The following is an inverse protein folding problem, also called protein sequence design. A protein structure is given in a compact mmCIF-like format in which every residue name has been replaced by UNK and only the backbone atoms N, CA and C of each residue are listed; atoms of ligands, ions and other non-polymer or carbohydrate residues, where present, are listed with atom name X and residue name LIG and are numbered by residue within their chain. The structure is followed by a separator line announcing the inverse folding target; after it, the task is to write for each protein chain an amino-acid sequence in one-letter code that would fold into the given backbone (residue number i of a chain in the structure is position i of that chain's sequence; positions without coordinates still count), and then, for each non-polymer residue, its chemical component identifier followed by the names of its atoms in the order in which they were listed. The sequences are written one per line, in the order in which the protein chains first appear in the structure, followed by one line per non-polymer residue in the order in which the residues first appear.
data_IF_604201754989
#
_entry.id   IF_604201754989
#
_cell.length_a   1.000
_cell.length_b   1.000
_cell.length_c   1.000
_cell.angle_alpha   90.00
_cell.angle_beta   90.00
_cell.angle_gamma   90.00
#
_symmetry.space_group_name_H-M   'P 1'
#
loop_
_entity.id
_entity.type
_entity.pdbx_description
1 polymer ?
#
# COMPACT_ATOMS: atom_id res chain seq x y z
N UNK A 1 15.46 27.15 27.58
CA UNK A 1 16.04 25.26 27.05
C UNK A 1 15.18 24.71 27.95
N UNK A 2 13.26 24.33 27.19
CA UNK A 2 12.05 24.07 27.77
C UNK A 2 12.84 22.22 28.53
N UNK A 3 12.93 21.87 29.44
CA UNK A 3 12.95 20.45 29.87
C UNK A 3 11.57 19.99 28.76
N UNK A 4 11.35 18.64 28.03
CA UNK A 4 10.55 18.29 27.25
C UNK A 4 10.06 17.20 28.17
N UNK A 5 8.45 17.56 28.34
CA UNK A 5 7.93 16.54 29.11
C UNK A 5 8.30 15.21 28.61
N UNK A 6 8.96 14.37 29.54
CA UNK A 6 8.85 13.07 29.05
C UNK A 6 7.31 12.20 29.46
N UNK A 7 6.90 12.40 28.80
CA UNK A 7 5.29 11.57 28.77
C UNK A 7 5.64 10.13 29.07
N UNK A 8 6.27 9.52 29.76
CA UNK A 8 6.20 7.85 29.89
C UNK A 8 4.87 6.99 29.83
N UNK A 9 4.99 6.47 28.59
CA UNK A 9 3.44 5.71 27.52
C UNK A 9 2.92 5.04 28.76
N UNK A 10 1.41 5.43 28.59
CA UNK A 10 0.27 4.96 29.65
C UNK A 10 0.89 3.49 29.37
N UNK A 11 0.60 2.40 30.36
CA UNK A 11 0.46 1.00 30.11
C UNK A 11 -0.70 0.77 28.93
N UNK A 12 -0.68 -0.09 28.08
CA UNK A 12 -1.14 -0.80 27.28
C UNK A 12 -2.09 -1.67 27.73
N UNK A 13 -3.49 -1.58 28.00
CA UNK A 13 -4.91 -3.00 27.65
C UNK A 13 -4.27 -4.04 27.33
N UNK A 14 -4.78 -4.78 28.08
CA UNK A 14 -4.69 -6.24 27.52
C UNK A 14 -5.28 -6.74 25.62
N UNK A 15 -6.22 -5.69 25.74
CA UNK A 15 -6.92 -5.72 24.17
C UNK A 15 -6.02 -5.42 23.36
N UNK A 16 -5.90 -4.06 23.97
CA UNK A 16 -4.62 -3.21 23.08
C UNK A 16 -3.29 -4.28 22.22
N UNK A 17 -2.59 -4.74 23.42
CA UNK A 17 -1.94 -6.23 23.45
C UNK A 17 -2.20 -6.95 22.76
N UNK A 18 -3.22 -8.12 23.03
CA UNK A 18 -4.24 -9.05 22.18
C UNK A 18 -3.92 -8.48 20.69
N UNK A 19 -4.83 -7.35 20.15
CA UNK A 19 -4.59 -6.77 18.74
C UNK A 19 -2.97 -6.86 18.21
N UNK A 20 -1.87 -6.42 18.77
CA UNK A 20 -0.89 -6.16 18.01
C UNK A 20 0.16 -7.87 18.20
N UNK A 21 -0.60 -8.37 19.00
CA UNK A 21 -0.73 -9.96 19.04
C UNK A 21 -0.72 -10.71 17.58
N UNK A 22 -2.24 -10.26 17.87
CA UNK A 22 -2.85 -11.04 16.65
C UNK A 22 -2.34 -10.39 14.87
N UNK A 23 -1.90 -8.97 15.24
CA UNK A 23 -1.26 -8.44 13.87
C UNK A 23 -0.30 -9.78 13.17
N UNK A 24 0.68 -10.08 14.45
CA UNK A 24 1.97 -10.81 14.61
C UNK A 24 1.50 -12.42 13.64
N UNK A 25 0.85 -13.08 14.19
CA UNK A 25 0.01 -14.29 14.33
C UNK A 25 -0.30 -14.38 12.71
N UNK A 26 -1.40 -13.12 12.54
CA UNK A 26 -1.93 -13.24 11.38
C UNK A 26 -1.27 -12.90 10.03
N UNK A 27 -0.20 -12.51 10.05
CA UNK A 27 0.61 -11.98 8.89
C UNK A 27 2.50 -13.08 9.13
N UNK A 28 2.10 -13.29 10.30
CA UNK A 28 3.72 -14.60 10.50
C UNK A 28 4.77 -13.42 10.45
N UNK A 29 4.81 -12.71 10.74
CA UNK A 29 6.06 -12.06 11.44
C UNK A 29 6.30 -11.69 12.67
N UNK A 30 7.39 -11.77 13.13
CA UNK A 30 7.90 -11.85 14.58
C UNK A 30 7.70 -10.67 15.42
N UNK A 31 7.93 -9.06 14.76
CA UNK A 31 7.52 -7.84 15.10
C UNK A 31 6.37 -7.14 14.47
N UNK A 32 6.06 -6.22 15.15
CA UNK A 32 5.27 -5.07 14.67
C UNK A 32 5.90 -3.73 14.44
N UNK A 33 5.46 -2.83 13.82
CA UNK A 33 6.86 -1.74 13.67
C UNK A 33 5.84 -0.55 15.33
N UNK A 34 7.31 -0.53 15.71
CA UNK A 34 7.53 -0.07 16.90
C UNK A 34 6.19 1.24 17.14
N UNK A 35 6.20 2.17 15.66
CA UNK A 35 4.90 3.09 16.04
C UNK A 35 3.45 2.60 16.21
N UNK A 36 3.39 1.31 15.79
CA UNK A 36 2.02 0.49 16.36
C UNK A 36 1.89 0.60 17.59
N UNK A 37 3.09 -0.01 18.48
CA UNK A 37 3.10 -0.08 19.95
C UNK A 37 2.24 1.29 20.82
N UNK A 38 2.56 2.54 19.83
CA UNK A 38 2.43 4.15 20.07
C UNK A 38 1.03 4.05 19.84
N UNK A 39 0.50 3.90 18.83
CA UNK A 39 -0.91 4.00 18.28
C UNK A 39 -1.11 2.90 19.20
N UNK A 40 -1.16 1.75 19.44
CA UNK A 40 -1.85 1.13 20.55
C UNK A 40 -2.70 1.59 21.93
N UNK A 41 -2.21 2.61 22.06
CA UNK A 41 -2.76 3.88 23.30
C UNK A 41 -4.45 4.13 23.32
N UNK A 42 -4.40 3.81 21.57
CA UNK A 42 -6.10 3.88 21.32
C UNK A 42 -6.82 2.93 21.66
N UNK A 43 -6.91 2.16 22.08
CA UNK A 43 -7.49 0.63 22.02
C UNK A 43 -8.51 0.31 21.10
N UNK A 44 -9.62 1.23 21.48
CA UNK A 44 -9.93 0.96 19.72
C UNK A 44 -9.40 1.21 18.15
N UNK A 45 -8.85 2.24 18.22
CA UNK A 45 -7.82 2.40 16.80
C UNK A 45 -7.28 0.68 16.33
N UNK A 46 -6.35 0.21 17.75
CA UNK A 46 -5.67 -0.83 17.20
C UNK A 46 -6.49 -1.89 16.61
N UNK A 47 -7.29 -1.83 17.88
CA UNK A 47 -8.56 -2.98 17.80
C UNK A 47 -9.56 -2.97 15.63
N UNK A 48 -9.21 -1.70 15.42
CA UNK A 48 -10.08 -1.36 14.30
C UNK A 48 -8.80 -1.57 12.79
N UNK A 49 -7.57 -1.45 13.47
CA UNK A 49 -7.04 -1.43 12.33
C UNK A 49 -6.68 -3.06 12.12
N UNK A 50 -6.06 -3.77 13.21
CA UNK A 50 -6.52 -5.02 13.06
C UNK A 50 -7.74 -5.29 12.53
N UNK A 51 -8.58 -5.64 12.35
CA UNK A 51 -10.07 -6.00 11.87
C UNK A 51 -9.44 -5.37 10.41
N UNK A 52 -9.61 -4.21 10.10
CA UNK A 52 -9.23 -4.58 8.52
C UNK A 52 -8.58 -4.87 8.08
N UNK A 53 -7.08 -4.92 8.38
CA UNK A 53 -6.03 -6.08 7.96
C UNK A 53 -6.61 -7.11 7.76
N UNK A 54 -6.82 -8.02 8.96
CA UNK A 54 -7.07 -9.24 8.95
C UNK A 54 -8.48 -9.57 8.14
N UNK A 55 -9.72 -8.62 7.84
CA UNK A 55 -10.09 -9.07 6.67
C UNK A 55 -10.49 -8.73 5.42
N UNK A 56 -9.03 -7.50 4.89
CA UNK A 56 -9.09 -7.61 3.69
C UNK A 56 -7.70 -7.87 2.85
N UNK A 57 -6.68 -8.16 3.93
CA UNK A 57 -5.67 -9.00 3.79
C UNK A 57 -5.21 -10.58 3.47
N UNK A 58 -6.51 -11.16 3.09
CA UNK A 58 -6.59 -12.52 3.57
C UNK A 58 -7.22 -13.40 2.60
N UNK A 59 -6.78 -14.57 2.17
CA UNK A 59 -7.28 -15.41 1.48
C UNK A 59 -8.93 -14.73 0.58
N UNK A 60 -9.06 -14.40 -0.76
CA UNK A 60 -10.86 -14.17 -1.03
C UNK A 60 -10.84 -14.37 -2.95
N UNK A 61 -11.28 -13.23 -3.15
CA UNK A 61 -11.14 -13.53 -4.67
C UNK A 61 -10.15 -13.46 -5.47
N UNK A 62 -9.30 -12.28 -4.44
CA UNK A 62 -7.59 -12.27 -4.95
C UNK A 62 -7.01 -12.74 -3.73
N UNK A 63 -5.57 -13.55 -3.85
CA UNK A 63 -4.96 -14.31 -2.51
C UNK A 63 -4.33 -13.49 -2.12
N UNK A 64 -4.32 -13.86 -0.71
CA UNK A 64 -3.53 -13.23 0.09
C UNK A 64 -1.43 -12.61 -0.11
N UNK A 65 -1.16 -13.76 -1.15
CA UNK A 65 0.14 -13.22 -1.63
C UNK A 65 0.22 -11.96 -2.60
N UNK A 66 -1.10 -11.59 -3.37
CA UNK A 66 -1.02 -10.65 -3.82
C UNK A 66 -1.24 -9.51 -3.65
N UNK A 67 -2.34 -9.71 -2.64
CA UNK A 67 -2.92 -8.91 -1.59
C UNK A 67 -1.44 -8.18 -1.19
N UNK A 68 -0.72 -8.86 -0.40
CA UNK A 68 0.47 -8.32 0.50
C UNK A 68 1.33 -7.68 -0.56
N UNK A 69 1.36 -7.97 -1.48
CA UNK A 69 2.51 -7.57 -2.50
C UNK A 69 1.73 -5.92 -2.86
N UNK A 70 0.45 -5.84 -3.46
CA UNK A 70 -0.42 -4.64 -3.35
C UNK A 70 -0.02 -3.77 -2.11
N UNK A 71 -0.17 -4.67 -0.53
CA UNK A 71 -0.10 -3.68 0.36
C UNK A 71 1.10 -3.31 0.92
N UNK A 72 2.40 -3.96 0.51
CA UNK A 72 3.70 -3.22 0.10
C UNK A 72 3.73 -2.46 -0.58
N UNK A 73 3.61 -2.56 -2.13
CA UNK A 73 3.64 -1.18 -2.98
C UNK A 73 2.76 0.02 -2.71
N UNK A 74 1.61 -0.22 -1.69
CA UNK A 74 0.78 0.98 -1.22
C UNK A 74 1.84 2.29 0.02
N UNK A 75 2.52 0.33 1.19
CA UNK A 75 3.11 1.28 2.09
C UNK A 75 4.71 2.30 1.30
N UNK A 76 4.67 1.88 0.31
CA UNK A 76 5.90 1.95 -0.10
C UNK A 76 5.39 3.76 -1.20
N UNK A 77 4.55 3.91 -1.74
CA UNK A 77 3.83 5.27 -2.48
C UNK A 77 3.73 6.05 -1.05
N UNK A 78 3.03 5.74 -0.25
CA UNK A 78 2.97 6.46 1.07
C UNK A 78 4.08 6.80 1.63
N UNK A 79 5.26 6.24 1.60
CA UNK A 79 6.95 6.47 2.21
C UNK A 79 6.63 5.98 3.71
N UNK A 80 6.15 4.94 3.81
CA UNK A 80 6.47 4.79 5.48
C UNK A 80 7.30 3.86 5.48
N UNK A 81 8.44 4.08 5.44
CA UNK A 81 9.51 2.71 6.28
C UNK A 81 9.45 1.53 6.77
N UNK A 82 9.05 2.15 8.46
CA UNK A 82 8.28 1.11 8.79
C UNK A 82 6.93 0.08 8.42
N UNK A 83 5.86 0.41 7.50
CA UNK A 83 5.05 -0.44 6.93
C UNK A 83 5.60 -0.91 5.87
N UNK A 84 6.91 -0.61 4.80
CA UNK A 84 7.68 -0.95 4.06
C UNK A 84 8.02 -2.35 4.64
N UNK A 85 8.80 -2.52 5.48
CA UNK A 85 9.36 -3.61 6.37
C UNK A 85 8.36 -4.01 6.48
N UNK A 86 6.82 -4.20 7.47
CA UNK A 86 6.50 -5.11 7.65
C UNK A 86 5.83 -5.63 6.95
N UNK A 87 5.12 -5.35 5.20
CA UNK A 87 4.51 -5.66 4.18
C UNK A 87 5.61 -6.81 3.71
N UNK A 88 7.05 -6.24 3.51
CA UNK A 88 7.44 -6.75 2.97
C UNK A 88 8.07 -8.20 3.65
N UNK A 89 8.06 -8.48 4.70
CA UNK A 89 8.38 -9.48 5.87
C UNK A 89 7.13 -10.24 6.01
N UNK A 90 5.90 -9.88 5.82
CA UNK A 90 4.32 -10.32 5.75
C UNK A 90 4.55 -11.21 4.50
N UNK A 91 4.70 -10.66 3.35
CA UNK A 91 5.09 -11.06 1.82
C UNK A 91 5.61 -12.19 1.59
N UNK A 92 6.84 -12.35 2.21
CA UNK A 92 8.31 -13.54 2.72
C UNK A 92 7.14 -14.50 3.37
N UNK A 93 6.44 -14.27 4.47
CA UNK A 93 6.20 -15.63 5.37
C UNK A 93 4.97 -15.67 4.71
N UNK A 94 4.58 -15.24 3.67
CA UNK A 94 3.00 -15.68 3.30
C UNK A 94 3.62 -16.76 1.44
N UNK A 95 5.08 -16.80 1.27
CA UNK A 95 5.62 -17.72 0.08
C UNK A 95 6.10 -16.77 -1.08
N UNK A 96 6.20 -15.37 -0.90
CA UNK A 96 6.76 -15.00 -1.37
C UNK A 96 8.08 -14.39 -1.63
N UNK A 97 8.76 -14.25 -2.60
CA UNK A 97 10.69 -14.32 -2.78
C UNK A 97 11.33 -12.96 -2.49
N UNK A 98 12.36 -12.60 -1.99
CA UNK A 98 12.87 -11.33 -1.47
C UNK A 98 13.43 -10.55 -3.00
N UNK A 99 12.82 -11.46 -3.64
CA UNK A 99 12.91 -10.65 -5.34
C UNK A 99 11.50 -10.22 -5.95
N UNK A 100 10.54 -11.30 -5.55
CA UNK A 100 9.10 -10.13 -5.84
C UNK A 100 9.02 -9.09 -4.81
N UNK A 101 9.14 -9.10 -3.60
CA UNK A 101 9.20 -7.60 -2.55
C UNK A 101 10.05 -6.73 -3.30
N UNK A 102 10.88 -6.77 -3.59
CA UNK A 102 12.59 -5.84 -4.39
C UNK A 102 11.21 -5.24 -5.85
N UNK A 103 10.10 -6.29 -6.24
CA UNK A 103 9.64 -5.94 -7.76
C UNK A 103 8.40 -5.12 -7.46
N UNK A 104 7.75 -5.35 -6.43
CA UNK A 104 7.10 -4.96 -5.88
C UNK A 104 6.91 -3.42 -5.70
N UNK A 105 8.13 -3.06 -5.00
CA UNK A 105 8.00 -2.11 -4.89
C UNK A 105 8.81 -1.25 -5.37
N UNK A 106 9.71 -1.45 -6.42
CA UNK A 106 9.96 -0.98 -7.86
C UNK A 106 8.56 -0.49 -8.85
N UNK A 107 7.88 -1.36 -9.06
CA UNK A 107 6.72 -1.40 -9.81
C UNK A 107 5.69 0.18 -8.89
N UNK A 108 5.67 0.00 -7.47
CA UNK A 108 5.21 1.28 -7.16
C UNK A 108 6.05 2.41 -7.26
N UNK A 109 7.30 2.63 -7.17
CA UNK A 109 7.54 3.86 -7.13
C UNK A 109 7.74 4.17 -8.60
N UNK A 110 7.91 3.34 -9.61
CA UNK A 110 7.56 3.74 -11.17
C UNK A 110 6.07 3.83 -11.67
N UNK A 111 5.22 3.84 -10.43
CA UNK A 111 3.74 3.99 -10.92
C UNK A 111 3.95 5.16 -10.30
N UNK A 112 4.04 5.81 -9.45
CA UNK A 112 4.29 6.86 -8.34
C UNK A 112 4.65 8.02 -9.05
N UNK A 113 5.95 7.41 -9.85
CA UNK A 113 6.86 8.48 -10.99
C UNK A 113 5.67 9.10 -12.11
N UNK A 114 4.92 8.24 -12.45
CA UNK A 114 3.80 8.70 -13.49
C UNK A 114 2.74 9.03 -12.73
N UNK A 115 2.33 8.66 -12.03
CA UNK A 115 1.21 9.23 -11.37
C UNK A 115 1.25 10.66 -10.85
N UNK A 116 2.70 11.12 -10.61
CA UNK A 116 2.77 12.64 -10.06
C UNK A 116 2.85 13.19 -11.68
N UNK A 117 3.59 13.13 -12.64
CA UNK A 117 2.87 13.66 -13.79
C UNK A 117 1.46 13.58 -14.05
N UNK A 118 0.93 12.55 -14.73
CA UNK A 118 -0.20 12.78 -15.20
C UNK A 118 -0.91 13.40 -14.10
N UNK A 119 -1.27 13.05 -13.18
CA UNK A 119 -2.02 14.03 -12.05
C UNK A 119 -2.06 15.25 -12.13
N UNK A 120 -1.18 16.08 -12.09
CA UNK A 120 -0.66 17.52 -13.02
C UNK A 120 -1.48 17.54 -14.00
N UNK A 121 -1.48 16.43 -15.16
CA UNK A 121 -2.38 16.93 -16.26
C UNK A 121 -4.58 16.99 -16.23
N UNK A 122 -4.20 16.36 -15.16
CA UNK A 122 -6.02 16.14 -14.71
C UNK A 122 -6.07 17.39 -13.82
N UNK A 123 -5.12 18.37 -13.35
CA UNK A 123 -5.06 19.70 -12.54
C UNK A 123 -5.22 20.71 -13.01
N UNK A 124 -4.86 20.83 -14.36
CA UNK A 124 -4.59 21.93 -15.49
C UNK A 124 -5.85 22.19 -16.08
N UNK A 125 -6.10 23.68 -15.73
CA UNK A 125 -6.92 24.15 -16.60
C UNK A 125 -7.72 23.81 -18.04
N UNK A 126 -8.60 23.53 -18.21
CA UNK A 126 -9.13 23.14 -19.52
C UNK A 126 -8.92 23.90 -21.14
N UNK A 127 -8.30 25.16 -20.96
CA UNK A 127 -7.88 25.91 -22.13
C UNK A 127 -6.40 25.70 -22.13
N UNK A 128 -5.63 25.01 -21.29
CA UNK A 128 -4.32 24.42 -20.94
C UNK A 128 -3.74 23.24 -21.51
N UNK A 129 -5.17 22.59 -20.98
CA UNK A 129 -4.85 21.13 -21.39
C UNK A 129 -4.60 20.83 -22.90
N UNK A 130 -5.05 20.63 -24.13
CA UNK A 130 -3.99 20.80 -24.89
C UNK A 130 -2.68 21.30 -24.95
N UNK A 131 -2.58 21.94 -24.94
CA UNK A 131 -0.86 22.12 -24.75
C UNK A 131 -0.03 21.18 -23.75
N UNK A 132 -0.43 20.97 -22.44
CA UNK A 132 0.07 20.14 -21.69
C UNK A 132 0.00 18.87 -22.45
N UNK A 133 -1.23 18.21 -23.09
CA UNK A 133 -1.04 16.92 -23.50
C UNK A 133 -0.40 16.85 -24.54
N UNK A 134 0.59 17.77 -25.44
CA UNK A 134 1.37 17.49 -26.41
C UNK A 134 2.66 17.08 -25.96
N UNK A 135 2.78 16.99 -24.47
CA UNK A 135 4.65 16.57 -24.02
C UNK A 135 4.67 14.92 -23.83
N UNK A 136 5.10 14.55 -24.46
CA UNK A 136 5.63 13.02 -23.99
C UNK A 136 6.15 12.63 -22.55
N UNK A 137 5.62 11.97 -21.81
CA UNK A 137 6.07 11.48 -20.70
C UNK A 137 7.26 10.52 -20.50
N UNK A 138 8.64 11.27 -20.91
CA UNK A 138 9.90 10.36 -21.20
C UNK A 138 10.58 9.78 -19.41
N UNK A 139 9.94 8.98 -19.10
CA UNK A 139 9.89 8.32 -17.93
C UNK A 139 10.54 6.69 -18.62
N UNK A 140 11.53 6.30 -17.24
CA UNK A 140 11.55 5.14 -17.67
C UNK A 140 10.89 4.01 -16.87
N UNK A 141 9.73 3.13 -17.30
CA UNK A 141 9.05 2.11 -16.88
C UNK A 141 9.28 0.87 -17.14
N UNK A 142 10.65 0.04 -16.34
CA UNK A 142 10.80 -1.28 -17.48
C UNK A 142 9.64 -2.47 -16.75
N UNK A 143 9.61 -1.75 -15.49
CA UNK A 143 8.30 -3.00 -15.16
C UNK A 143 6.72 -2.90 -15.86
N UNK A 144 6.78 -2.37 -16.67
CA UNK A 144 5.73 -2.28 -17.44
C UNK A 144 5.72 -2.99 -19.23
N UNK A 145 7.21 -2.75 -19.48
CA UNK A 145 7.44 -3.06 -21.02
C UNK A 145 7.97 -4.24 -20.85
N UNK A 146 8.32 -4.93 -19.46
CA UNK A 146 9.17 -6.48 -19.27
C UNK A 146 8.46 -7.22 -17.87
N UNK A 147 7.46 -7.05 -17.08
CA UNK A 147 6.90 -7.31 -15.89
C UNK A 147 7.78 -8.43 -15.46
N UNK A 148 8.48 -8.34 -14.43
CA UNK A 148 9.35 -9.05 -14.05
C UNK A 148 8.94 -10.29 -13.05
N UNK A 149 7.43 -10.33 -12.68
CA UNK A 149 6.01 -11.17 -12.10
C UNK A 149 5.05 -11.05 -13.01
N UNK A 150 4.38 -11.95 -12.07
CA UNK A 150 2.81 -12.21 -12.98
C UNK A 150 1.89 -10.65 -13.55
N UNK A 151 1.82 -10.36 -14.29
CA UNK A 151 1.36 -8.92 -15.04
C UNK A 151 0.02 -8.80 -14.28
N UNK A 152 -0.44 -9.62 -14.16
CA UNK A 152 -1.91 -9.19 -13.32
C UNK A 152 -1.46 -8.66 -12.09
N UNK A 153 0.00 -8.74 -11.39
CA UNK A 153 -0.14 -8.48 -9.59
C UNK A 153 0.73 -7.03 -9.82
N UNK A 154 1.11 -7.04 -11.08
CA UNK A 154 1.88 -5.84 -11.35
C UNK A 154 0.93 -4.82 -11.40
N UNK A 155 -0.26 -5.23 -12.56
CA UNK A 155 -1.63 -3.69 -12.31
C UNK A 155 -2.83 -4.16 -11.27
N UNK A 156 -2.24 -4.95 -10.03
CA UNK A 156 -2.99 -4.84 -9.09
C UNK A 156 -2.18 -3.87 -8.20
N UNK A 157 -1.21 -3.88 -7.68
CA UNK A 157 -0.63 -2.94 -7.24
C UNK A 157 -0.68 -1.44 -8.01
N UNK A 158 -0.35 -1.60 -9.07
CA UNK A 158 -0.26 -0.33 -10.22
C UNK A 158 -1.99 0.41 -9.71
N UNK A 159 -3.48 -0.59 -9.82
CA UNK A 159 -4.87 0.14 -9.84
C UNK A 159 -4.56 0.56 -8.26
N UNK A 160 -4.35 0.47 -7.17
CA UNK A 160 -4.32 0.47 -5.58
C UNK A 160 -2.97 1.98 -5.77
N UNK A 161 -1.99 2.20 -5.96
CA UNK A 161 -1.07 3.04 -6.06
C UNK A 161 -1.46 3.86 -6.52
N UNK A 162 -2.02 4.05 -7.92
CA UNK A 162 -2.63 5.06 -8.24
C UNK A 162 -3.78 5.80 -7.73
N UNK A 163 -4.63 4.85 -6.95
CA UNK A 163 -6.00 5.28 -6.12
C UNK A 163 -5.02 5.91 -5.05
N UNK A 164 -4.26 5.83 -4.43
CA UNK A 164 -3.84 6.13 -3.29
C UNK A 164 -3.00 7.66 -3.58
N UNK A 165 -2.64 7.84 -4.56
CA UNK A 165 -1.46 9.14 -5.16
C UNK A 165 -2.66 9.90 -6.01
N UNK A 166 -3.49 9.55 -6.26
CA UNK A 166 -5.01 10.42 -6.64
C UNK A 166 -4.74 10.97 -8.20
N UNK A 167 -4.49 9.96 -9.16
CA UNK A 167 -4.04 9.87 -10.53
C UNK A 167 -4.95 9.43 -11.39
N UNK A 168 -6.36 10.02 -10.93
CA UNK A 168 -7.83 9.67 -12.18
C UNK A 168 -7.27 8.65 -13.56
N UNK A 169 -6.44 9.68 -14.30
CA UNK A 169 -6.21 9.21 -15.53
C UNK A 169 -4.76 7.84 -15.79
N UNK A 170 -4.37 7.72 -14.52
CA UNK A 170 -3.99 6.66 -14.11
C UNK A 170 -4.41 5.01 -13.70
N UNK A 171 -5.29 5.31 -12.77
CA UNK A 171 -6.73 4.38 -12.35
C UNK A 171 -7.22 3.97 -13.37
N UNK A 172 -7.55 5.33 -14.67
CA UNK A 172 -8.42 4.26 -15.78
C UNK A 172 -8.07 3.54 -16.52
N UNK A 173 -6.87 4.10 -16.64
CA UNK A 173 -5.69 3.05 -17.63
C UNK A 173 -5.36 1.47 -17.03
N UNK A 174 -4.95 1.87 -15.69
CA UNK A 174 -4.37 0.34 -15.11
C UNK A 174 -5.57 -0.57 -14.75
N UNK A 175 -7.13 -0.21 -14.57
CA UNK A 175 -8.31 -1.07 -14.62
C UNK A 175 -8.94 -1.58 -15.60
N UNK A 176 -8.80 -0.73 -17.17
CA UNK A 176 -8.90 -1.25 -17.97
C UNK A 176 -7.97 -2.28 -18.52
N UNK A 177 -6.43 -2.20 -18.28
CA UNK A 177 -5.41 -3.21 -18.61
C UNK A 177 -5.73 -4.47 -17.48
N UNK A 178 -6.12 -4.31 -16.04
CA UNK A 178 -6.08 -5.52 -15.56
C UNK A 178 -7.63 -5.75 -15.67
N UNK A 179 -8.57 -5.29 -16.48
CA UNK A 179 -9.82 -6.38 -17.02
C UNK A 179 -9.08 -6.87 -18.14
N UNK A 180 -8.37 -6.62 -19.05
CA UNK A 180 -7.71 -7.55 -20.54
C UNK A 180 -7.26 -8.66 -19.66
N UNK A 181 -6.55 -8.44 -18.76
CA UNK A 181 -5.89 -9.55 -17.86
C UNK A 181 -6.39 -11.03 -17.42
N UNK A 182 -8.16 -10.45 -17.54
CA UNK A 182 -9.30 -11.28 -16.79
C UNK A 182 -9.35 -10.65 -15.25
N UNK A 183 -9.00 -9.74 -14.56
CA UNK A 183 -9.95 -9.39 -13.37
C UNK A 183 -11.04 -8.99 -13.64
N UNK A 184 -11.81 -9.35 -12.66
CA UNK A 184 -13.52 -9.41 -12.22
C UNK A 184 -13.58 -8.16 -11.28
N UNK A 185 -14.92 -6.82 -11.65
CA UNK A 185 -15.02 -5.77 -10.95
C UNK A 185 -14.70 -6.04 -9.39
N UNK A 186 -15.38 -7.11 -8.90
CA UNK A 186 -15.18 -7.51 -7.47
C UNK A 186 -13.78 -8.08 -7.22
N UNK A 187 -12.86 -8.69 -8.10
CA UNK A 187 -11.34 -8.92 -7.33
C UNK A 187 -10.85 -7.39 -7.12
N UNK A 188 -10.60 -6.15 -8.57
CA UNK A 188 -10.65 -4.90 -8.47
C UNK A 188 -11.09 -3.98 -7.08
N UNK A 189 -12.02 -4.61 -6.88
CA UNK A 189 -12.99 -4.07 -5.16
C UNK A 189 -12.07 -4.45 -4.20
N UNK A 190 -11.49 -6.00 -4.17
CA UNK A 190 -10.66 -6.54 -3.07
C UNK A 190 -9.43 -5.93 -3.27
N UNK A 191 -8.70 -5.21 -4.42
CA UNK A 191 -7.31 -4.90 -4.51
C UNK A 191 -7.54 -3.54 -3.54
N UNK A 192 -8.49 -2.77 -4.30
CA UNK A 192 -8.93 -1.09 -3.92
C UNK A 192 -9.49 -1.62 -2.12
N UNK A 193 -9.47 -2.55 -1.55
CA UNK A 193 -9.91 -2.52 -0.02
C UNK A 193 -8.44 -3.11 0.54
N UNK A 194 -7.86 -3.52 0.06
CA UNK A 194 -6.29 -4.66 0.45
C UNK A 194 -5.69 -3.02 0.61
N UNK A 195 -5.06 -2.17 -0.57
CA UNK A 195 -4.66 -0.73 -0.51
C UNK A 195 -5.25 -0.08 0.40
N UNK A 196 -6.54 0.01 0.66
CA UNK A 196 -6.93 1.07 1.48
C UNK A 196 -6.47 0.73 3.01
N UNK A 197 -6.48 -0.61 3.35
CA UNK A 197 -5.71 -1.14 4.71
C UNK A 197 -4.72 -1.24 5.10
N UNK A 198 -3.56 -0.99 4.10
CA UNK A 198 -2.63 -0.83 3.75
C UNK A 198 -2.44 0.48 4.29
N UNK A 199 -2.86 1.31 3.54
CA UNK A 199 -2.58 3.19 3.80
C UNK A 199 -2.85 3.44 4.94
N UNK A 200 -3.88 2.98 5.36
CA UNK A 200 -4.26 3.34 6.94
C UNK A 200 -3.56 2.78 8.14
N UNK A 201 -2.88 1.75 8.03
CA UNK A 201 -1.85 1.02 8.40
C UNK A 201 -0.20 2.01 8.25
N UNK A 202 -0.39 1.93 7.56
CA UNK A 202 1.26 3.03 6.60
C UNK A 202 1.16 4.63 7.51
N UNK A 203 -0.04 4.94 7.47
CA UNK A 203 -0.65 6.43 8.29
C UNK A 203 -0.35 6.24 9.71
N UNK A 204 -0.81 5.33 9.99
CA UNK A 204 -0.40 4.92 11.35
C UNK A 204 1.00 4.43 12.47
N UNK A 205 1.62 4.07 11.13
CA UNK A 205 3.20 3.60 11.22
C UNK A 205 3.44 5.40 11.36
N UNK A 206 3.57 6.34 10.25
CA UNK A 206 4.19 7.57 10.11
C UNK A 206 3.35 8.33 11.32
N UNK A 207 2.04 8.47 11.72
CA UNK A 207 1.98 9.45 12.92
C UNK A 207 2.37 8.99 14.19
N UNK A 208 2.91 7.88 14.40
CA UNK A 208 3.14 7.43 15.45
C UNK A 208 4.63 7.14 15.50
N UNK A 209 5.90 7.50 14.93
CA UNK A 209 7.55 7.26 14.25
C UNK A 209 8.17 7.81 16.28
#
# INVERSE_FOLDING_TARGET
MSEGVAVQPAELTDRAKRALDRIKEVFGVAEVPAALTRFAQSETGINDLYMNLNRQLQDGKVSKQTKLLVALGVATAVGSPQAVEFFRQAAIAAGRTAADAAEAIHTAITCSTYNAYYRFRSQVPGDLAPTYSEFKATFNGSVFLKPPFDEREVEAICVAVSSVNNCMKCVDGHVNKAKSLGYQDDQIDEIIKAGAAAFAFALACNACQ
#
